data_IF_479884962534
#
_entry.id   IF_479884962534
#
_cell.length_a   1.000
_cell.length_b   1.000
_cell.length_c   1.000
_cell.angle_alpha   90.00
_cell.angle_beta   90.00
_cell.angle_gamma   90.00
#
_symmetry.space_group_name_H-M   'P 1'
#
loop_
_entity.id
_entity.type
_entity.pdbx_description
1 polymer ?
#
# COMPACT_ATOMS: atom_id res chain seq x y z
N UNK A 1 -7.58 -23.33 -3.78
CA UNK A 1 -7.55 -21.68 -3.78
C UNK A 1 -6.55 -21.47 -5.03
N UNK A 2 -6.96 -21.27 -6.32
CA UNK A 2 -6.42 -21.29 -7.97
C UNK A 2 -5.28 -20.02 -7.84
N UNK A 3 -4.07 -19.74 -7.80
CA UNK A 3 -3.49 -18.40 -7.64
C UNK A 3 -2.62 -18.56 -8.88
N UNK A 4 -2.70 -17.24 -9.40
CA UNK A 4 -2.13 -17.19 -10.76
C UNK A 4 -0.12 -17.56 -10.42
N UNK A 5 0.21 -18.27 -11.38
CA UNK A 5 1.47 -18.08 -11.54
C UNK A 5 2.48 -17.79 -12.32
N UNK A 6 3.44 -17.46 -12.44
CA UNK A 6 4.01 -16.74 -13.63
C UNK A 6 4.75 -17.92 -14.41
N UNK A 7 4.71 -17.72 -15.57
CA UNK A 7 5.57 -18.97 -16.14
C UNK A 7 7.08 -18.64 -16.04
N UNK A 8 7.47 -20.39 -16.51
CA UNK A 8 8.98 -20.43 -15.49
C UNK A 8 9.71 -20.21 -17.15
N UNK A 9 11.18 -20.08 -16.85
CA UNK A 9 12.06 -19.99 -17.61
C UNK A 9 12.04 -18.59 -18.15
N UNK A 10 13.35 -18.48 -19.00
CA UNK A 10 13.51 -17.07 -20.06
C UNK A 10 12.84 -16.46 -21.30
N UNK A 11 11.54 -15.69 -21.26
CA UNK A 11 10.65 -15.72 -22.42
C UNK A 11 11.58 -14.47 -23.20
N UNK A 12 11.35 -14.47 -24.93
CA UNK A 12 11.23 -13.46 -25.29
C UNK A 12 10.81 -12.41 -25.12
N UNK A 13 11.67 -10.85 -25.58
CA UNK A 13 11.37 -9.70 -25.14
C UNK A 13 9.66 -9.57 -25.27
N UNK A 14 9.10 -9.67 -26.67
CA UNK A 14 7.55 -9.81 -26.99
C UNK A 14 6.85 -10.81 -26.80
N UNK A 15 7.45 -12.16 -25.88
CA UNK A 15 6.52 -13.38 -25.82
C UNK A 15 5.14 -13.12 -24.67
N UNK A 16 3.96 -13.25 -25.11
CA UNK A 16 3.45 -13.68 -24.37
C UNK A 16 3.08 -13.54 -22.60
N UNK A 17 4.11 -14.49 -22.58
CA UNK A 17 5.00 -14.90 -21.54
C UNK A 17 5.40 -13.65 -20.42
N UNK A 18 6.53 -13.47 -21.26
CA UNK A 18 7.11 -12.39 -20.35
C UNK A 18 5.94 -11.19 -20.39
N UNK A 19 5.04 -10.29 -21.59
CA UNK A 19 4.29 -9.49 -21.02
C UNK A 19 3.21 -9.80 -19.82
N UNK A 20 2.80 -11.52 -19.65
CA UNK A 20 1.96 -11.82 -18.78
C UNK A 20 2.95 -11.69 -17.83
N UNK A 21 4.00 -12.24 -17.02
CA UNK A 21 4.58 -12.03 -16.19
C UNK A 21 5.46 -10.73 -15.53
N UNK A 22 5.62 -9.44 -16.43
CA UNK A 22 5.47 -8.56 -15.92
C UNK A 22 4.35 -7.87 -15.33
N UNK A 23 2.97 -7.66 -16.19
CA UNK A 23 1.88 -7.34 -15.34
C UNK A 23 1.51 -8.79 -14.22
N UNK A 24 2.23 -9.44 -14.01
CA UNK A 24 1.44 -10.29 -12.63
C UNK A 24 2.83 -9.37 -11.60
N UNK A 25 3.89 -9.41 -11.77
CA UNK A 25 4.71 -8.94 -11.57
C UNK A 25 4.41 -7.16 -10.68
N UNK A 26 3.98 -6.69 -11.71
CA UNK A 26 3.50 -5.09 -11.54
C UNK A 26 2.28 -4.74 -10.86
N UNK A 27 1.60 -5.90 -10.60
CA UNK A 27 0.34 -5.69 -9.92
C UNK A 27 1.01 -6.09 -8.59
N UNK A 28 1.54 -7.17 -8.43
CA UNK A 28 1.99 -7.52 -7.09
C UNK A 28 2.72 -6.56 -6.44
N UNK A 29 3.79 -5.19 -7.09
CA UNK A 29 4.37 -4.53 -6.66
C UNK A 29 3.68 -3.32 -6.05
N UNK A 30 2.52 -3.17 -6.88
CA UNK A 30 1.20 -1.85 -6.67
C UNK A 30 0.68 -2.69 -5.21
N UNK A 31 0.21 -3.58 -5.50
CA UNK A 31 -0.30 -4.11 -3.71
C UNK A 31 0.54 -4.44 -2.51
N UNK A 32 1.48 -4.64 -3.01
CA UNK A 32 2.80 -4.51 -1.60
C UNK A 32 3.18 -3.11 -0.95
N UNK A 33 3.24 -2.17 -2.23
CA UNK A 33 3.60 -1.00 -2.05
C UNK A 33 2.34 -0.19 -1.30
N UNK A 34 1.15 -0.29 -1.16
CA UNK A 34 -0.20 0.19 -0.82
C UNK A 34 -0.33 -1.00 0.56
N UNK A 35 0.32 -1.82 0.66
CA UNK A 35 0.01 -2.56 1.83
C UNK A 35 0.82 -1.58 2.83
N UNK A 36 2.25 -1.77 2.40
CA UNK A 36 3.37 -0.84 3.04
C UNK A 36 2.97 0.47 3.40
N UNK A 37 2.22 1.17 2.91
CA UNK A 37 1.88 2.25 3.52
C UNK A 37 0.94 2.19 4.85
N UNK A 38 -0.48 1.86 4.08
CA UNK A 38 -1.78 1.27 4.94
C UNK A 38 -0.52 0.57 6.36
N UNK A 39 -0.21 -0.36 6.31
CA UNK A 39 0.30 -1.00 7.47
C UNK A 39 1.05 0.03 8.62
N UNK A 40 1.87 1.01 7.68
CA UNK A 40 3.13 2.24 8.48
C UNK A 40 1.99 3.27 9.14
N UNK A 41 0.92 3.73 8.47
CA UNK A 41 -0.01 4.85 9.17
C UNK A 41 -0.31 4.28 9.90
N UNK A 42 -1.36 3.00 9.30
CA UNK A 42 -2.86 2.12 10.51
C UNK A 42 -1.82 0.81 11.12
N UNK A 43 -1.20 1.10 12.21
CA UNK A 43 -0.52 0.14 13.08
C UNK A 43 -1.41 -0.76 13.29
N UNK A 44 -2.70 -0.92 13.70
CA UNK A 44 -3.40 -1.39 13.63
C UNK A 44 -3.68 -2.50 12.81
N UNK A 45 -2.98 -2.81 11.69
CA UNK A 45 -2.68 -3.62 10.66
C UNK A 45 -1.99 -4.38 10.82
N UNK A 46 -0.16 -4.05 11.55
CA UNK A 46 0.91 -4.32 11.82
C UNK A 46 0.79 -5.65 12.68
N UNK A 47 -0.50 -6.12 13.52
CA UNK A 47 -0.31 -7.14 14.58
C UNK A 47 -1.71 -7.86 14.03
N UNK A 48 -1.46 -8.94 14.78
CA UNK A 48 -2.95 -10.13 14.55
C UNK A 48 -3.82 -9.20 15.19
N UNK A 49 -5.45 -9.43 15.00
CA UNK A 49 -6.41 -8.37 15.27
C UNK A 49 -6.71 -9.88 16.27
N UNK A 50 -7.11 -9.31 17.65
CA UNK A 50 -7.63 -10.31 18.66
C UNK A 50 -8.85 -9.78 18.29
N UNK A 51 -9.92 -9.81 17.33
CA UNK A 51 -11.58 -9.38 17.50
C UNK A 51 -11.95 -10.52 16.43
N UNK A 52 -13.24 -10.34 16.65
CA UNK A 52 -13.93 -10.88 15.63
C UNK A 52 -13.91 -10.62 14.32
N UNK A 53 -13.96 -11.64 13.43
CA UNK A 53 -14.09 -11.35 12.42
C UNK A 53 -14.71 -10.16 11.87
N UNK A 54 -15.72 -10.03 12.02
CA UNK A 54 -16.59 -8.86 11.50
C UNK A 54 -15.89 -7.63 11.67
N UNK A 55 -15.41 -7.42 12.79
CA UNK A 55 -15.12 -6.23 13.77
C UNK A 55 -13.66 -6.08 12.71
N UNK A 56 -12.93 -6.91 12.62
CA UNK A 56 -11.76 -7.02 11.98
C UNK A 56 -12.10 -6.51 10.29
N UNK A 57 -12.72 -7.07 9.74
CA UNK A 57 -13.45 -6.76 8.37
C UNK A 57 -13.71 -4.92 8.39
N UNK A 58 -14.27 -4.55 9.44
CA UNK A 58 -15.01 -3.53 9.72
C UNK A 58 -13.85 -2.07 9.56
N UNK A 59 -12.62 -2.84 10.29
CA UNK A 59 -11.70 -1.76 10.58
C UNK A 59 -10.39 -1.59 8.86
N UNK A 60 -10.53 -3.27 8.53
CA UNK A 60 -9.86 -2.89 6.73
C UNK A 60 -10.36 -2.25 6.38
N UNK A 61 -11.77 -2.37 6.18
CA UNK A 61 -12.33 -1.70 5.41
C UNK A 61 -12.22 -0.08 5.13
N UNK A 62 -12.42 0.32 6.92
CA UNK A 62 -12.26 1.97 7.40
C UNK A 62 -10.70 2.18 6.89
N UNK A 63 -10.00 1.56 7.24
CA UNK A 63 -8.61 2.27 6.92
C UNK A 63 -8.36 1.95 5.02
N UNK A 64 -8.91 1.41 4.56
CA UNK A 64 -9.10 1.60 2.80
C UNK A 64 -9.77 2.65 2.15
N UNK A 65 -11.05 3.13 3.46
CA UNK A 65 -11.51 4.14 2.83
C UNK A 65 -11.29 5.52 3.38
N UNK A 66 -10.19 5.63 4.87
CA UNK A 66 -9.37 6.66 5.31
C UNK A 66 -8.22 6.59 4.20
N UNK A 67 -7.58 5.69 3.74
CA UNK A 67 -6.20 6.11 2.59
C UNK A 67 -6.99 6.38 1.01
N UNK A 68 -8.35 6.09 0.56
CA UNK A 68 -8.53 7.13 -0.33
C UNK A 68 -8.50 8.13 -0.39
N UNK A 69 -9.55 8.43 0.92
CA UNK A 69 -9.68 10.13 1.43
C UNK A 69 -8.37 11.06 1.52
N UNK A 70 -7.53 10.48 2.20
CA UNK A 70 -5.96 11.11 2.37
C UNK A 70 -5.52 11.39 1.24
N UNK A 71 -5.67 10.45 0.34
CA UNK A 71 -5.15 10.49 -1.44
C UNK A 71 -5.82 11.61 -2.47
N UNK A 72 -7.26 11.84 -1.67
CA UNK A 72 -8.05 12.76 -2.65
C UNK A 72 -7.65 14.42 -2.75
N UNK A 73 -7.19 15.01 -1.72
CA UNK A 73 -6.65 15.68 -1.36
C UNK A 73 -5.44 16.27 -1.69
N UNK A 74 -4.54 17.36 -2.55
CA UNK A 74 -3.40 17.22 -2.98
C UNK A 74 -2.46 17.68 -1.88
N UNK A 75 -2.83 18.38 -1.18
CA UNK A 75 -2.39 19.28 0.23
C UNK A 75 -2.01 18.04 1.40
N UNK A 76 -3.21 17.13 1.68
CA UNK A 76 -3.17 15.98 2.60
C UNK A 76 -2.55 14.45 1.80
N UNK A 77 -2.70 14.42 0.25
CA UNK A 77 -1.82 13.56 -0.02
C UNK A 77 -0.51 13.80 0.32
N UNK A 78 0.25 14.83 -0.08
CA UNK A 78 1.93 14.69 0.28
C UNK A 78 2.14 14.50 1.02
N UNK A 79 1.44 14.89 2.08
CA UNK A 79 2.12 14.60 4.10
C UNK A 79 1.95 13.39 4.38
N UNK A 80 0.58 12.71 3.39
CA UNK A 80 0.27 10.98 3.68
C UNK A 80 1.37 10.36 3.07
N UNK A 81 1.67 10.37 2.29
CA UNK A 81 2.46 10.17 0.88
C UNK A 81 3.49 10.65 0.20
N UNK A 82 4.59 11.05 0.93
CA UNK A 82 5.59 11.51 0.28
C UNK A 82 5.78 11.72 -1.02
N UNK A 83 6.33 12.68 -1.81
CA UNK A 83 6.67 12.33 -3.48
C UNK A 83 8.18 11.56 -3.32
N UNK A 84 7.95 10.32 -3.81
CA UNK A 84 8.90 9.45 -3.71
C UNK A 84 8.65 8.06 -2.92
N UNK A 85 7.42 7.67 -2.30
CA UNK A 85 7.23 6.93 -1.33
C UNK A 85 6.36 5.74 -2.71
N UNK A 86 5.84 5.94 -3.99
CA UNK A 86 5.61 4.83 -5.25
C UNK A 86 6.69 5.16 -5.86
N UNK A 87 7.23 3.85 -6.29
CA UNK A 87 7.73 3.41 -7.51
C UNK A 87 7.59 4.34 -8.83
N UNK A 88 8.51 4.98 -9.77
CA UNK A 88 7.57 5.56 -10.85
C UNK A 88 8.01 4.72 -12.01
N UNK A 89 7.35 4.50 -13.09
CA UNK A 89 7.33 3.60 -14.16
C UNK A 89 8.23 4.74 -15.05
N UNK A 90 9.47 4.38 -15.63
CA UNK A 90 9.90 5.34 -16.27
C UNK A 90 8.93 4.44 -18.29
N UNK A 91 8.57 5.78 -18.82
CA UNK A 91 7.30 5.06 -19.84
C UNK A 91 8.26 4.98 -20.99
N UNK A 92 9.28 4.66 -21.17
CA UNK A 92 10.41 4.47 -22.44
C UNK A 92 10.63 2.95 -22.13
N UNK A 93 10.70 3.02 -20.82
CA UNK A 93 11.73 1.67 -20.83
C UNK A 93 10.70 0.05 -19.90
N UNK A 94 9.78 1.03 -19.38
CA UNK A 94 8.98 -0.15 -18.29
C UNK A 94 9.49 -0.40 -16.90
N UNK A 95 10.51 0.03 -17.16
CA UNK A 95 11.39 -0.61 -15.55
C UNK A 95 11.34 0.74 -14.28
N UNK A 96 10.59 0.03 -13.64
CA UNK A 96 10.33 0.54 -12.58
C UNK A 96 11.87 1.01 -11.93
N UNK A 97 11.75 2.55 -11.49
CA UNK A 97 12.70 3.29 -11.00
C UNK A 97 12.34 3.33 -9.99
N UNK A 98 12.93 2.50 -8.72
CA UNK A 98 12.99 1.69 -7.02
C UNK A 98 13.07 3.08 -6.28
N UNK A 99 11.98 3.45 -5.52
CA UNK A 99 11.87 5.21 -4.99
C UNK A 99 12.52 4.91 -3.99
N UNK A 100 13.99 5.60 -3.26
CA UNK A 100 14.66 5.44 -2.17
C UNK A 100 13.30 5.32 -0.75
N UNK A 101 13.80 4.03 0.01
CA UNK A 101 13.18 3.65 0.81
C UNK A 101 13.43 4.62 2.03
N UNK A 102 13.14 5.76 2.42
CA UNK A 102 12.88 6.82 3.33
C UNK A 102 12.31 8.01 2.81
N UNK A 103 11.68 8.29 4.14
CA UNK A 103 11.07 9.64 4.51
C UNK A 103 9.22 9.23 4.44
N UNK A 104 8.78 7.81 5.23
CA UNK A 104 7.54 8.25 5.90
C UNK A 104 7.75 9.19 7.08
N UNK A 105 7.22 10.48 6.79
CA UNK A 105 7.35 11.44 7.78
C UNK A 105 6.42 10.90 9.02
N UNK A 106 6.84 10.87 10.48
CA UNK A 106 5.71 10.11 11.63
C UNK A 106 4.89 11.25 11.21
N UNK A 107 3.60 10.21 11.30
CA UNK A 107 2.12 10.95 11.82
C UNK A 107 2.53 12.02 13.06
N UNK A 108 2.30 12.97 13.18
CA UNK A 108 2.67 13.99 14.30
C UNK A 108 1.44 12.62 15.86
N UNK A 109 1.74 12.70 16.77
CA UNK A 109 1.30 11.89 17.46
C UNK A 109 0.34 12.54 18.36
N UNK A 110 -1.29 12.75 18.10
CA UNK A 110 -1.78 13.04 18.57
C UNK A 110 -2.18 12.65 19.71
N UNK A 111 -2.28 13.29 21.42
CA UNK A 111 -2.79 12.40 22.20
C UNK A 111 -4.11 12.26 21.85
N UNK A 112 -4.23 10.70 22.44
CA UNK A 112 -6.06 10.09 22.80
C UNK A 112 -6.34 11.28 23.40
N UNK A 113 -7.60 11.88 23.16
CA UNK A 113 -8.30 13.08 23.87
C UNK A 113 -8.88 12.08 24.95
N UNK A 114 -8.52 12.10 26.44
CA UNK A 114 -9.01 11.89 27.98
C UNK A 114 -10.38 12.15 27.87
N UNK A 115 -10.60 10.97 28.06
CA UNK A 115 -12.59 9.92 27.99
C UNK A 115 -13.00 11.13 29.20
N UNK A 116 -13.23 12.57 29.53
CA UNK A 116 -13.74 13.57 30.70
C UNK A 116 -14.14 12.47 31.06
N UNK A 117 -14.31 12.60 32.51
CA UNK A 117 -14.65 11.93 33.72
C UNK A 117 -15.89 12.61 34.06
N UNK A 118 -16.94 11.50 33.84
CA UNK A 118 -18.64 11.34 33.91
C UNK A 118 -18.52 11.08 35.59
N UNK A 119 -18.90 12.16 36.68
CA UNK A 119 -19.17 12.16 38.25
C UNK A 119 -17.82 12.12 38.72
#
# INVERSE_FOLDING_TARGET
MNLMKPYPGQHDKRSKERIFNYRLSRTRRIVENVFWILSAVFCVLRKPMLLAPEKAQLITLTCCYLHNFLMTQKSSSQLYTSPGIFDTENQITHSAIDAPMANLLPLRNVGRRPTGDAN
#
